data_IF_987018687033
#
_entry.id   IF_987018687033
#
_cell.length_a   1.000
_cell.length_b   1.000
_cell.length_c   1.000
_cell.angle_alpha   90.00
_cell.angle_beta   90.00
_cell.angle_gamma   90.00
#
_symmetry.space_group_name_H-M   'P 1'
#
loop_
_entity.id
_entity.type
_entity.pdbx_description
1 polymer ?
#
# COMPACT_ATOMS: atom_id res chain seq x y z
N UNK A 1 -11.61 23.81 -84.03
CA UNK A 1 -11.19 24.01 -82.83
C UNK A 1 -11.79 23.04 -81.52
N UNK A 2 -11.40 22.11 -81.29
CA UNK A 2 -11.93 21.07 -79.94
C UNK A 2 -11.36 22.00 -78.50
N UNK A 3 -11.89 21.94 -77.98
CA UNK A 3 -11.43 22.02 -76.07
C UNK A 3 -12.46 21.02 -75.26
N UNK A 4 -12.37 20.14 -75.05
CA UNK A 4 -13.34 19.54 -74.22
C UNK A 4 -12.55 20.47 -72.83
N UNK A 5 -14.03 20.12 -71.73
CA UNK A 5 -14.06 20.64 -70.99
C UNK A 5 -14.48 19.36 -70.26
N UNK A 6 -13.37 19.17 -68.96
CA UNK A 6 -13.52 17.62 -68.80
C UNK A 6 -14.93 17.89 -67.25
N UNK A 7 -15.70 17.17 -67.16
CA UNK A 7 -16.38 16.58 -65.95
C UNK A 7 -15.63 16.38 -64.91
N UNK A 8 -15.76 17.12 -63.60
CA UNK A 8 -15.26 16.51 -62.11
C UNK A 8 -16.41 16.17 -61.57
N UNK A 9 -16.47 15.12 -61.32
CA UNK A 9 -17.78 14.64 -60.15
C UNK A 9 -16.64 14.12 -58.87
N UNK A 10 -16.88 15.02 -57.87
CA UNK A 10 -16.45 14.69 -56.58
C UNK A 10 -17.03 13.52 -56.11
N UNK A 11 -16.37 12.47 -55.76
CA UNK A 11 -16.72 11.44 -54.46
C UNK A 11 -16.86 11.53 -53.28
N UNK A 12 -17.68 11.78 -52.80
CA UNK A 12 -17.51 12.29 -51.50
C UNK A 12 -17.58 10.64 -50.59
N UNK A 13 -16.69 9.96 -50.31
CA UNK A 13 -16.38 8.71 -49.32
C UNK A 13 -17.21 9.02 -47.66
N UNK A 14 -17.94 8.64 -47.47
CA UNK A 14 -17.97 8.51 -46.27
C UNK A 14 -17.31 7.46 -45.13
N UNK A 15 -16.29 8.15 -44.82
CA UNK A 15 -15.46 7.79 -43.33
C UNK A 15 -16.21 7.00 -42.52
N UNK A 16 -16.69 5.79 -42.77
CA UNK A 16 -17.18 5.30 -41.69
C UNK A 16 -16.05 4.72 -40.57
N UNK A 17 -16.32 5.63 -39.20
CA UNK A 17 -15.67 5.44 -38.47
C UNK A 17 -16.43 4.74 -37.45
N UNK A 18 -15.15 3.01 -37.59
CA UNK A 18 -15.57 2.13 -36.77
C UNK A 18 -15.58 2.53 -35.64
N UNK A 19 -16.47 2.65 -34.67
CA UNK A 19 -16.87 2.71 -33.19
C UNK A 19 -16.29 1.79 -33.22
N UNK A 20 -15.14 1.23 -32.48
CA UNK A 20 -14.36 0.57 -31.66
C UNK A 20 -14.96 0.03 -30.36
N UNK A 21 -16.34 -0.37 -29.98
CA UNK A 21 -16.74 -0.51 -28.62
C UNK A 21 -15.54 -0.93 -27.61
N UNK A 22 -15.20 -0.15 -26.83
CA UNK A 22 -14.20 -0.41 -26.02
C UNK A 22 -15.30 -1.24 -24.75
N UNK A 23 -14.92 -2.61 -25.04
CA UNK A 23 -15.36 -3.47 -24.34
C UNK A 23 -14.78 -2.87 -22.83
N UNK A 24 -15.83 -2.61 -21.66
CA UNK A 24 -15.33 -2.06 -20.34
C UNK A 24 -14.58 -3.06 -19.76
N UNK A 25 -13.13 -2.84 -19.58
CA UNK A 25 -12.14 -3.33 -18.76
C UNK A 25 -12.96 -3.82 -17.71
N UNK A 26 -12.83 -5.03 -16.88
CA UNK A 26 -13.43 -5.46 -16.24
C UNK A 26 -13.28 -4.75 -15.24
N UNK A 27 -14.38 -3.76 -14.68
CA UNK A 27 -13.84 -3.23 -12.97
C UNK A 27 -13.43 -4.14 -12.07
N UNK A 28 -11.89 -4.29 -11.43
CA UNK A 28 -11.67 -5.15 -10.81
C UNK A 28 -12.28 -4.82 -9.50
N UNK A 29 -12.92 -5.76 -8.55
CA UNK A 29 -13.85 -5.98 -7.49
C UNK A 29 -12.89 -5.32 -6.40
N UNK A 30 -13.30 -3.98 -6.53
CA UNK A 30 -12.98 -3.04 -4.97
C UNK A 30 -11.52 -2.74 -4.74
N UNK A 31 -10.40 -2.71 -5.40
CA UNK A 31 -9.21 -2.44 -4.99
C UNK A 31 -9.00 -1.74 -3.63
N UNK A 32 -8.70 -2.95 -2.81
CA UNK A 32 -8.31 -2.14 -1.73
C UNK A 32 -7.35 -0.80 -1.76
N UNK A 33 -7.75 0.20 -1.67
CA UNK A 33 -6.77 1.36 -1.66
C UNK A 33 -6.03 1.11 -0.44
N UNK A 34 -4.36 1.80 -0.61
CA UNK A 34 -3.49 1.80 1.01
C UNK A 34 -2.85 3.18 0.19
N UNK A 35 -2.91 3.78 1.26
CA UNK A 35 -2.23 4.95 1.27
C UNK A 35 -0.73 5.19 2.33
N UNK A 36 0.40 5.79 2.27
CA UNK A 36 1.01 6.71 2.91
C UNK A 36 0.02 7.43 4.33
N UNK A 37 0.65 7.76 5.60
CA UNK A 37 0.19 8.36 6.67
C UNK A 37 1.23 9.07 7.58
N UNK A 38 1.01 10.17 8.13
CA UNK A 38 1.90 10.72 8.68
C UNK A 38 1.35 9.85 10.12
N UNK A 39 2.48 9.07 10.96
CA UNK A 39 2.33 8.73 12.26
C UNK A 39 2.42 9.49 13.44
N UNK A 40 2.44 10.90 13.36
CA UNK A 40 2.42 11.84 14.30
C UNK A 40 0.98 12.07 14.81
N UNK A 41 -0.04 11.78 13.72
CA UNK A 41 -1.38 11.91 13.77
C UNK A 41 -1.67 10.99 14.90
N UNK A 42 -1.04 9.64 15.29
CA UNK A 42 -1.51 8.41 16.14
C UNK A 42 -0.90 8.69 17.20
N UNK A 43 -1.40 9.51 18.30
CA UNK A 43 -1.61 10.13 19.59
C UNK A 43 -1.47 9.19 20.46
N UNK A 44 -1.98 7.82 20.26
CA UNK A 44 -1.54 7.06 21.59
C UNK A 44 -0.56 5.63 20.90
N UNK A 45 0.25 5.93 20.08
CA UNK A 45 1.72 4.95 19.67
C UNK A 45 2.72 5.90 20.30
N UNK A 46 2.80 4.62 21.20
CA UNK A 46 4.13 5.34 22.21
C UNK A 46 5.39 5.40 21.40
N UNK A 47 5.77 4.33 20.70
CA UNK A 47 6.87 4.09 19.53
C UNK A 47 6.78 3.12 18.81
N UNK A 48 7.17 3.50 17.30
CA UNK A 48 6.94 2.25 16.12
C UNK A 48 8.25 1.80 16.34
N UNK A 49 7.63 0.28 16.73
CA UNK A 49 8.66 -0.44 16.45
C UNK A 49 9.40 -0.77 15.25
N UNK A 50 8.33 -1.36 14.01
CA UNK A 50 8.71 -1.35 12.54
C UNK A 50 7.78 -0.65 11.99
N UNK A 51 8.47 0.07 10.86
CA UNK A 51 8.00 1.35 9.96
C UNK A 51 7.92 0.34 8.27
N UNK A 52 7.13 0.49 7.70
CA UNK A 52 6.93 -0.22 6.05
C UNK A 52 6.43 1.07 5.07
N UNK A 53 7.52 0.64 4.20
CA UNK A 53 7.07 1.73 2.75
C UNK A 53 7.30 0.87 1.69
N UNK A 54 6.22 1.41 0.67
CA UNK A 54 5.99 1.15 -0.77
C UNK A 54 7.46 2.02 -1.31
N UNK A 55 8.33 1.36 -1.77
CA UNK A 55 9.53 1.93 -2.17
C UNK A 55 10.71 2.71 -1.49
N UNK A 56 10.64 3.97 -2.31
CA UNK A 56 12.01 4.72 -1.83
C UNK A 56 10.79 5.84 -1.28
N UNK A 57 9.89 5.43 -0.30
CA UNK A 57 9.27 6.46 0.37
C UNK A 57 10.46 7.30 1.38
N UNK A 58 10.84 9.04 1.23
CA UNK A 58 11.44 9.68 1.50
C UNK A 58 11.12 10.69 2.62
N UNK A 59 9.61 10.55 2.81
CA UNK A 59 8.86 11.72 3.53
C UNK A 59 9.28 10.90 4.97
N UNK A 60 9.59 12.22 5.99
CA UNK A 60 9.90 11.94 7.32
C UNK A 60 8.49 11.63 7.61
N UNK A 61 8.51 10.65 8.63
CA UNK A 61 7.31 10.43 9.61
C UNK A 61 6.41 9.84 8.41
N UNK A 62 6.02 9.18 7.19
CA UNK A 62 5.35 8.39 6.50
C UNK A 62 5.35 7.27 6.42
N UNK A 63 4.51 6.90 6.56
CA UNK A 63 4.81 5.24 6.38
C UNK A 63 3.26 4.61 5.97
N UNK A 64 3.28 3.32 4.99
CA UNK A 64 2.54 2.71 4.66
C UNK A 64 1.47 1.74 5.46
N UNK A 65 2.55 0.94 6.53
CA UNK A 65 2.35 0.36 8.09
C UNK A 65 3.19 0.49 9.22
N UNK A 66 3.08 0.68 9.84
CA UNK A 66 3.58 0.54 10.81
C UNK A 66 3.13 -0.19 11.85
N UNK A 67 3.95 -0.97 12.68
CA UNK A 67 3.79 -1.77 14.05
C UNK A 67 4.50 -0.98 15.40
N UNK A 68 3.93 -1.45 16.72
CA UNK A 68 4.12 -0.71 17.61
C UNK A 68 3.01 -0.92 18.84
N UNK A 69 3.69 0.04 20.02
CA UNK A 69 2.51 -0.56 21.29
C UNK A 69 1.67 0.72 20.82
N UNK A 70 0.66 0.56 21.19
CA UNK A 70 -0.83 1.40 21.08
C UNK A 70 -0.84 1.72 22.48
N UNK A 71 -0.57 2.75 23.74
CA UNK A 71 -1.39 3.04 25.06
C UNK A 71 -2.37 3.93 25.72
N UNK A 72 -3.73 3.68 25.58
CA UNK A 72 -4.63 4.79 25.54
C UNK A 72 -4.05 5.62 26.64
N UNK A 73 -4.45 6.96 26.68
CA UNK A 73 -4.25 7.95 27.96
C UNK A 73 -5.63 7.34 29.15
N UNK A 74 -6.11 6.60 28.47
CA UNK A 74 -6.87 6.07 30.20
C UNK A 74 -6.21 4.75 31.20
N UNK A 75 -4.87 5.23 30.87
CA UNK A 75 -3.85 4.00 31.66
C UNK A 75 -4.12 2.70 31.51
N UNK A 76 -5.18 2.15 30.31
CA UNK A 76 -5.36 1.19 29.98
C UNK A 76 -3.61 0.07 29.37
N UNK A 77 -3.83 -0.75 29.29
CA UNK A 77 -2.60 -2.03 29.49
C UNK A 77 -2.10 -1.49 27.79
N UNK A 78 -1.43 -1.59 27.35
CA UNK A 78 -1.06 -1.28 25.71
C UNK A 78 -0.92 -2.28 25.12
N UNK A 79 -1.59 -2.31 23.94
CA UNK A 79 -1.27 -3.36 22.98
C UNK A 79 -0.29 -3.31 21.64
N UNK A 80 0.21 -4.68 21.41
CA UNK A 80 1.02 -4.63 20.23
C UNK A 80 0.52 -4.28 19.06
N UNK A 81 0.27 -3.70 18.31
CA UNK A 81 -0.91 -3.12 17.57
C UNK A 81 -0.35 -2.91 16.22
N UNK A 82 -0.43 -2.88 14.10
CA UNK A 82 -0.12 -2.60 14.07
C UNK A 82 -1.26 -1.57 12.57
N UNK A 83 -0.80 -0.36 11.99
CA UNK A 83 -1.60 0.47 11.74
C UNK A 83 -1.39 0.69 10.36
N UNK A 84 -2.44 0.86 9.94
CA UNK A 84 -2.25 1.30 8.03
C UNK A 84 -3.50 2.25 7.83
N UNK A 85 -3.47 3.06 6.49
CA UNK A 85 -4.46 3.36 6.00
C UNK A 85 -4.89 3.04 4.56
N UNK A 86 -6.23 2.53 4.58
CA UNK A 86 -7.09 1.84 4.09
C UNK A 86 -7.80 2.33 3.96
N UNK A 87 -8.35 2.81 2.04
CA UNK A 87 -9.45 3.25 1.70
C UNK A 87 -9.83 4.91 2.46
N UNK A 88 -8.72 5.69 2.62
CA UNK A 88 -8.80 6.98 3.17
C UNK A 88 -8.86 7.09 5.05
N UNK A 89 -8.97 5.80 5.57
CA UNK A 89 -8.84 5.78 6.75
C UNK A 89 -8.04 4.91 7.70
N UNK A 90 -7.38 5.14 8.67
CA UNK A 90 -6.71 4.59 9.94
C UNK A 90 -7.03 3.27 10.32
N UNK A 91 -6.64 2.74 10.04
CA UNK A 91 -7.23 1.28 10.62
C UNK A 91 -5.89 0.78 11.77
N UNK A 92 -6.88 0.88 13.12
CA UNK A 92 -5.54 0.07 13.96
C UNK A 92 -6.03 -1.12 14.39
N UNK A 93 -4.79 -1.97 14.24
CA UNK A 93 -5.28 -4.15 14.04
C UNK A 93 -4.73 -4.29 15.27
N UNK A 94 -5.39 -4.83 16.21
CA UNK A 94 -4.35 -6.20 17.45
C UNK A 94 -3.62 -7.16 16.76
N UNK A 95 -2.26 -6.79 17.25
CA UNK A 95 -1.56 -8.11 17.07
C UNK A 95 -2.48 -9.65 17.55
N UNK A 96 -2.26 -10.67 17.08
CA UNK A 96 -3.24 -11.97 17.47
C UNK A 96 -1.94 -12.94 17.54
N UNK A 97 -1.00 -13.27 16.62
CA UNK A 97 -0.11 -13.65 16.81
C UNK A 97 1.43 -13.39 16.51
N UNK A 98 2.28 -13.40 16.68
CA UNK A 98 3.70 -13.66 16.43
C UNK A 98 4.67 -14.88 16.48
N UNK A 99 5.27 -15.64 14.99
CA UNK A 99 6.05 -16.65 14.91
C UNK A 99 6.82 -16.65 14.35
N UNK A 100 8.06 -16.74 13.95
CA UNK A 100 9.20 -17.02 13.36
C UNK A 100 9.36 -15.80 11.88
N UNK A 101 9.17 -14.57 12.73
CA UNK A 101 9.16 -13.52 11.57
C UNK A 101 8.14 -13.27 10.89
N UNK A 102 6.72 -13.80 11.73
CA UNK A 102 5.12 -14.05 10.94
C UNK A 102 4.24 -13.18 12.13
N UNK A 103 3.63 -11.96 11.44
CA UNK A 103 3.17 -11.30 12.42
C UNK A 103 1.22 -11.70 11.87
N UNK A 104 0.44 -11.88 12.55
CA UNK A 104 -0.87 -11.50 12.06
C UNK A 104 -1.74 -10.33 13.31
N UNK A 105 -2.18 -9.29 12.68
CA UNK A 105 -2.97 -8.16 13.43
C UNK A 105 -4.35 -8.55 12.75
N UNK A 106 -5.53 -8.31 13.29
CA UNK A 106 -6.80 -7.85 13.31
C UNK A 106 -7.66 -7.20 13.82
N UNK A 107 -8.52 -6.47 13.11
CA UNK A 107 -9.80 -6.02 14.09
C UNK A 107 -10.95 -6.84 12.93
N UNK A 108 -12.28 -6.04 13.58
CA UNK A 108 -13.74 -6.73 13.13
C UNK A 108 -13.68 -6.57 11.49
N UNK A 109 -12.82 -5.55 10.74
CA UNK A 109 -13.14 -5.45 9.34
C UNK A 109 -12.20 -6.30 8.35
N UNK A 110 -10.97 -6.62 9.27
CA UNK A 110 -9.44 -6.10 8.78
C UNK A 110 -8.45 -7.20 9.16
N UNK A 111 -7.93 -8.02 8.54
CA UNK A 111 -6.55 -8.75 9.14
C UNK A 111 -5.68 -8.43 7.94
N UNK A 112 -4.78 -8.29 8.60
CA UNK A 112 -3.19 -7.41 8.14
C UNK A 112 -2.34 -9.62 8.55
N UNK A 113 -1.67 -9.72 7.36
CA UNK A 113 -0.59 -10.96 7.35
C UNK A 113 1.21 -9.91 7.18
N UNK A 114 2.00 -10.27 8.23
CA UNK A 114 3.10 -9.48 7.66
C UNK A 114 4.20 -10.95 7.80
N UNK A 115 5.27 -10.97 7.37
CA UNK A 115 5.62 -11.84 6.65
C UNK A 115 7.40 -11.24 6.42
N UNK A 116 8.38 -11.18 7.42
CA UNK A 116 9.83 -10.79 7.49
C UNK A 116 10.78 -11.43 6.82
N UNK A 117 11.66 -10.76 5.89
CA UNK A 117 13.00 -11.07 5.74
C UNK A 117 14.22 -10.29 6.07
N UNK A 118 14.98 -10.95 6.95
CA UNK A 118 16.10 -10.22 6.85
C UNK A 118 16.90 -9.49 5.67
N UNK A 119 17.04 -8.42 5.28
CA UNK A 119 17.97 -7.64 4.13
C UNK A 119 19.46 -8.10 5.35
N UNK A 120 20.00 -9.01 4.34
CA UNK A 120 21.61 -8.70 4.46
C UNK A 120 22.41 -7.61 4.11
N UNK A 121 23.30 -7.00 5.10
CA UNK A 121 24.16 -6.52 4.36
C UNK A 121 23.92 -5.19 4.24
N UNK A 122 22.84 -3.93 5.05
CA UNK A 122 22.98 -3.15 4.10
C UNK A 122 23.55 -1.68 3.90
N UNK A 123 24.41 -1.62 4.68
CA UNK A 123 25.78 -0.74 4.48
C UNK A 123 26.06 -0.61 5.97
N UNK A 124 27.08 -1.17 6.90
CA UNK A 124 27.52 -0.99 8.29
C UNK A 124 28.13 0.49 8.21
N UNK A 125 27.56 1.46 8.53
CA UNK A 125 28.45 2.72 8.74
C UNK A 125 28.45 3.13 9.92
N UNK A 126 28.54 2.75 11.32
CA UNK A 126 29.17 3.31 12.17
C UNK A 126 27.84 4.11 13.45
N UNK A 127 27.33 3.82 13.92
CA UNK A 127 27.73 4.17 15.05
C UNK A 127 25.43 4.06 16.14
N UNK A 128 24.80 3.32 16.06
CA UNK A 128 23.97 3.10 17.24
C UNK A 128 23.40 1.93 16.59
N UNK A 129 22.65 1.66 18.31
CA UNK A 129 21.99 0.56 18.71
C UNK A 129 21.07 -0.59 17.41
N UNK A 130 20.79 -1.57 17.65
CA UNK A 130 20.70 -2.89 16.60
C UNK A 130 19.02 -2.82 15.59
N UNK A 131 19.54 -1.34 14.77
CA UNK A 131 18.38 -1.12 13.89
C UNK A 131 18.61 -2.32 12.56
N UNK A 132 17.62 -3.15 12.44
CA UNK A 132 17.71 -3.97 11.37
C UNK A 132 16.63 -3.74 9.84
N UNK A 133 17.08 -3.71 8.66
CA UNK A 133 15.99 -3.61 7.83
C UNK A 133 15.71 -4.87 6.80
N UNK A 134 14.72 -4.67 7.29
CA UNK A 134 13.46 -6.03 6.28
C UNK A 134 13.15 -5.54 5.33
N UNK A 135 12.91 -7.05 4.38
CA UNK A 135 11.63 -6.96 3.35
C UNK A 135 10.78 -7.61 4.21
N UNK A 136 9.22 -6.94 3.85
CA UNK A 136 8.26 -7.36 4.55
C UNK A 136 7.28 -7.63 3.22
N UNK A 137 6.50 -9.21 3.39
CA UNK A 137 5.61 -9.27 2.70
C UNK A 137 4.27 -9.34 3.15
N UNK A 138 3.34 -8.23 3.01
CA UNK A 138 2.22 -7.35 3.82
C UNK A 138 0.80 -7.92 3.07
N UNK A 139 0.22 -8.92 2.86
CA UNK A 139 -0.93 -8.94 3.04
C UNK A 139 -2.36 -9.07 3.92
N UNK A 140 -3.18 -7.85 3.09
CA UNK A 140 -4.56 -7.50 3.23
C UNK A 140 -5.29 -8.30 2.93
N UNK A 141 -6.42 -8.48 4.13
CA UNK A 141 -7.52 -9.17 4.07
C UNK A 141 -8.67 -8.37 4.23
N UNK A 142 -9.66 -8.06 3.79
CA UNK A 142 -11.64 -7.99 4.11
C UNK A 142 -12.10 -8.47 3.33
N UNK A 143 -13.53 -7.97 3.69
CA UNK A 143 -14.92 -8.50 3.12
C UNK A 143 -14.76 -7.97 1.72
N UNK A 144 -13.64 -7.22 1.28
CA UNK A 144 -13.79 -6.83 -0.13
C UNK A 144 -13.42 -7.46 -0.91
N UNK A 145 -12.17 -8.34 -0.48
CA UNK A 145 -10.89 -9.47 -1.25
C UNK A 145 -9.80 -9.04 -0.35
N UNK A 146 -8.81 -9.26 -1.04
CA UNK A 146 -7.51 -9.50 -0.64
C UNK A 146 -6.41 -8.61 -1.79
N UNK A 147 -5.77 -8.12 -1.07
CA UNK A 147 -4.18 -7.14 -1.52
C UNK A 147 -2.93 -7.55 -0.79
N UNK A 148 -2.14 -7.91 -1.78
CA UNK A 148 -0.60 -8.35 -1.70
C UNK A 148 0.08 -6.87 -1.55
N UNK A 149 1.53 -6.65 -0.83
CA UNK A 149 2.20 -5.78 -0.73
C UNK A 149 3.46 -6.02 -0.41
N UNK A 150 4.66 -5.71 -1.18
CA UNK A 150 6.17 -5.89 -0.80
C UNK A 150 6.74 -4.82 -0.58
N UNK A 151 7.17 -4.20 0.83
CA UNK A 151 7.24 -3.43 1.49
C UNK A 151 9.01 -3.67 2.10
N UNK A 152 9.56 -2.27 2.06
CA UNK A 152 11.29 -2.66 2.93
C UNK A 152 11.02 -1.42 4.28
N UNK A 153 11.29 -1.89 4.65
CA UNK A 153 11.30 -1.40 6.28
C UNK A 153 12.37 -1.28 7.24
N UNK A 154 12.54 -0.58 8.51
CA UNK A 154 13.10 -1.01 9.51
C UNK A 154 12.26 -1.31 10.48
N UNK A 155 13.24 -2.42 11.86
CA UNK A 155 12.76 -2.67 12.96
C UNK A 155 13.68 -2.73 14.18
N UNK A 156 13.79 -2.00 14.89
CA UNK A 156 14.25 -1.72 16.25
C UNK A 156 14.07 -3.32 17.01
N UNK A 157 14.72 -3.95 17.50
CA UNK A 157 14.64 -4.99 17.95
C UNK A 157 15.15 -4.99 19.52
#
# INVERSE_FOLDING_TARGET
>A
MFKNMTLFAVLMSPCVAAYAAVIPENISPSSIVTEDFDVSVITDLAYPVCTWNLGDNKKENFYHFVEGEMCPAGGERCTYSGVMKLNGKIAILKQLSSDNGTSVFKNDNTTIITTLTPIKNPKAEVGSEEESDFNAVVVIKTSRGEKKLEMTGFCSI
#
